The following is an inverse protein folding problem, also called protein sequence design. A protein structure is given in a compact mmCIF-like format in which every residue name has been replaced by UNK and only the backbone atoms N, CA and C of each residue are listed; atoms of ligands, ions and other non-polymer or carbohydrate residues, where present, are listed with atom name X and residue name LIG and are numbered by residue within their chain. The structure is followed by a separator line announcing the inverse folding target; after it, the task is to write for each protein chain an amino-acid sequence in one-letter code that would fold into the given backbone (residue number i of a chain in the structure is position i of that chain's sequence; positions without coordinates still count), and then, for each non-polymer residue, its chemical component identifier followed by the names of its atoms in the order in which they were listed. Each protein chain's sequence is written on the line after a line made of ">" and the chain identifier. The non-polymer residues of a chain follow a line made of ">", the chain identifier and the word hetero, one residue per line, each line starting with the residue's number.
data_IF_986196444054
#
_entry.id   IF_986196444054
#
_cell.length_a   1.000
_cell.length_b   1.000
_cell.length_c   1.000
_cell.angle_alpha   90.00
_cell.angle_beta   90.00
_cell.angle_gamma   90.00
#
_symmetry.space_group_name_H-M   'P 1'
#
loop_
_entity.id
_entity.type
_entity.pdbx_description
1 polymer ?
#
# COMPACT_ATOMS: atom_id res chain seq x y z
N UNK A 1 -6.75 2.08 -13.22
CA UNK A 1 -8.09 1.98 -12.18
C UNK A 1 -8.40 1.78 -10.64
N UNK A 2 -8.97 2.69 -9.96
CA UNK A 2 -9.60 2.81 -9.03
C UNK A 2 -10.33 2.18 -8.55
N UNK A 3 -10.56 0.96 -7.65
CA UNK A 3 -11.69 0.22 -7.31
C UNK A 3 -12.28 0.71 -5.56
N UNK A 4 -13.07 1.08 -4.95
CA UNK A 4 -13.66 0.77 -3.95
C UNK A 4 -13.66 -0.56 -3.38
N UNK A 5 -12.84 -0.60 -2.09
CA UNK A 5 -13.12 -1.76 -1.55
C UNK A 5 -13.44 -1.46 0.31
N UNK A 6 -14.14 -2.16 1.23
CA UNK A 6 -14.29 -2.45 2.43
C UNK A 6 -13.22 -2.13 3.28
N UNK A 7 -13.11 -1.09 4.00
CA UNK A 7 -12.22 -0.81 5.19
C UNK A 7 -11.33 -2.09 5.70
N UNK A 8 -12.26 -3.27 5.78
CA UNK A 8 -11.45 -4.64 6.60
C UNK A 8 -11.58 -5.38 5.71
N UNK A 9 -10.67 -6.31 5.12
CA UNK A 9 -11.08 -7.23 4.20
C UNK A 9 -11.11 -8.68 4.96
N UNK A 10 -11.90 -9.72 4.48
CA UNK A 10 -12.21 -11.14 4.76
C UNK A 10 -10.71 -11.89 4.55
N UNK A 11 -10.70 -12.82 5.15
CA UNK A 11 -9.73 -14.10 4.70
C UNK A 11 -10.66 -14.46 3.01
N UNK A 12 -9.28 -14.90 2.05
CA UNK A 12 -9.93 -14.71 0.48
C UNK A 12 -10.01 -13.65 -0.25
N UNK A 13 -10.33 -12.65 0.00
CA UNK A 13 -10.08 -11.65 -0.34
C UNK A 13 -9.30 -10.49 -0.70
N UNK A 14 -7.91 -10.66 -0.21
CA UNK A 14 -6.62 -10.11 -0.18
C UNK A 14 -5.91 -11.06 -1.61
N UNK A 15 -6.29 -12.46 -1.75
CA UNK A 15 -6.14 -13.47 -2.71
C UNK A 15 -6.75 -13.17 -3.96
N UNK A 16 -8.12 -12.85 -4.18
CA UNK A 16 -8.56 -12.49 -4.86
C UNK A 16 -8.28 -11.20 -5.50
N UNK A 17 -7.57 -10.18 -4.99
CA UNK A 17 -7.15 -8.94 -5.49
C UNK A 17 -5.82 -8.99 -5.81
N UNK A 18 -5.40 -10.23 -5.33
CA UNK A 18 -3.93 -10.76 -5.64
C UNK A 18 -4.10 -11.06 -7.03
N UNK A 19 -5.00 -12.14 -7.46
CA UNK A 19 -5.48 -12.76 -8.29
C UNK A 19 -5.90 -11.64 -9.81
N UNK A 20 -6.67 -10.71 -8.79
CA UNK A 20 -6.85 -9.86 -10.36
C UNK A 20 -5.69 -8.75 -10.88
N UNK A 21 -4.81 -8.26 -9.55
CA UNK A 21 -3.57 -8.05 -10.18
C UNK A 21 -2.70 -8.41 -11.24
N UNK A 22 -2.41 -9.56 -10.57
CA UNK A 22 -1.44 -10.39 -11.54
C UNK A 22 -2.06 -10.88 -13.00
N UNK A 23 -3.55 -11.23 -12.99
CA UNK A 23 -3.66 -11.74 -14.19
C UNK A 23 -4.35 -10.46 -15.10
N UNK A 24 -4.33 -9.31 -14.45
CA UNK A 24 -5.65 -8.26 -15.19
C UNK A 24 -4.45 -6.97 -15.51
N UNK A 25 -3.26 -6.51 -14.40
CA UNK A 25 -2.74 -5.59 -13.72
C UNK A 25 -1.40 -5.74 -13.98
N UNK A 26 -0.53 -4.85 -13.10
CA UNK A 26 0.88 -4.78 -13.34
C UNK A 26 1.46 -5.82 -12.14
N UNK A 27 0.55 -6.52 -11.32
CA UNK A 27 1.08 -7.56 -10.66
C UNK A 27 0.87 -6.58 -8.87
N UNK A 28 0.67 -5.59 -8.86
CA UNK A 28 0.56 -5.18 -7.29
C UNK A 28 -0.77 -4.48 -7.26
N UNK A 29 -1.50 -4.32 -6.04
CA UNK A 29 -2.22 -3.65 -5.15
C UNK A 29 -1.61 -2.01 -5.05
N UNK A 30 -2.29 -0.99 -5.22
CA UNK A 30 -1.79 0.48 -4.91
C UNK A 30 -2.86 0.88 -3.95
N UNK A 31 -2.24 0.96 -2.79
CA UNK A 31 -3.10 1.46 -1.67
C UNK A 31 -2.24 2.79 -1.23
N UNK A 32 -3.23 3.94 -2.27
CA UNK A 32 -2.39 5.23 -1.72
C UNK A 32 -3.69 6.22 -1.45
N UNK A 33 -4.80 5.69 -0.78
CA UNK A 33 -6.29 6.55 -0.68
C UNK A 33 -6.65 4.80 0.50
N UNK A 34 -7.20 5.90 1.32
CA UNK A 34 -7.83 5.07 2.02
C UNK A 34 -9.74 4.23 1.58
N UNK A 35 -9.42 2.76 1.85
CA UNK A 35 -10.56 2.38 1.05
C UNK A 35 -10.85 2.46 -0.20
N UNK A 36 -9.58 2.24 -0.80
CA UNK A 36 -9.72 2.58 -2.46
C UNK A 36 -8.36 1.84 -2.38
N UNK A 37 -8.15 0.88 -4.02
CA UNK A 37 -7.34 -0.28 -4.05
C UNK A 37 -7.11 0.45 -5.73
N UNK A 38 -5.61 0.87 -6.20
CA UNK A 38 -5.27 1.32 -7.32
C UNK A 38 -5.20 -0.22 -8.20
N UNK A 39 -5.16 -0.08 -9.39
CA UNK A 39 -4.58 -1.22 -10.61
C UNK A 39 -3.94 -0.16 -11.24
N UNK A 40 -2.67 -0.72 -11.61
CA UNK A 40 -1.72 -0.16 -12.69
C UNK A 40 -1.92 -1.28 -14.23
N UNK A 41 -2.30 -0.22 -15.28
CA UNK A 41 -1.65 -1.39 -16.29
C UNK A 41 -2.60 -2.06 -16.63
N UNK A 42 -3.83 -1.77 -16.51
CA UNK A 42 -5.23 -2.84 -16.27
C UNK A 42 -5.75 -3.13 -18.23
N UNK A 43 -5.32 -4.26 -18.16
CA UNK A 43 -5.71 -4.87 -19.45
C UNK A 43 -7.23 -5.24 -19.97
N UNK A 44 -8.07 -5.79 -19.21
CA UNK A 44 -9.58 -5.44 -18.68
C UNK A 44 -9.99 -5.21 -17.98
N UNK A 45 -10.47 -4.06 -18.08
CA UNK A 45 -11.17 -3.15 -16.93
C UNK A 45 -12.49 -3.77 -16.32
N UNK A 46 -13.61 -4.38 -17.64
CA UNK A 46 -14.55 -5.35 -16.79
C UNK A 46 -14.27 -6.85 -16.83
N UNK A 47 -13.83 -7.44 -17.05
CA UNK A 47 -12.98 -8.65 -16.09
C UNK A 47 -12.56 -8.25 -14.82
N UNK A 48 -11.92 -7.06 -14.21
CA UNK A 48 -11.32 -6.52 -13.34
C UNK A 48 -12.85 -6.10 -12.30
N UNK A 49 -13.67 -5.02 -12.76
CA UNK A 49 -15.01 -5.06 -12.22
C UNK A 49 -15.43 -6.15 -11.70
N UNK A 50 -15.81 -7.39 -12.58
CA UNK A 50 -16.23 -8.43 -11.73
C UNK A 50 -15.70 -8.95 -10.75
N UNK A 51 -14.25 -8.89 -11.05
CA UNK A 51 -13.68 -9.95 -9.96
C UNK A 51 -13.74 -9.17 -8.78
N UNK A 52 -13.80 -8.01 -8.75
CA UNK A 52 -13.83 -6.89 -7.30
C UNK A 52 -15.15 -6.78 -6.92
N UNK A 53 -16.00 -7.26 -7.83
CA UNK A 53 -17.42 -7.11 -7.39
C UNK A 53 -18.35 -8.29 -6.41
N UNK A 54 -17.23 -9.27 -6.23
CA UNK A 54 -17.09 -10.52 -5.52
C UNK A 54 -16.84 -9.95 -4.25
N UNK A 55 -15.80 -9.25 -3.77
CA UNK A 55 -15.33 -8.91 -2.70
C UNK A 55 -16.55 -9.06 -1.41
N UNK A 56 -16.49 -9.49 -0.13
CA UNK A 56 -17.47 -9.19 0.70
C UNK A 56 -17.54 -7.81 1.56
N UNK A 57 -19.32 -7.74 1.16
CA UNK A 57 -19.88 -6.46 0.86
C UNK A 57 -19.94 -5.80 2.56
N UNK A 58 -19.34 -6.34 3.37
CA UNK A 58 -20.02 -5.63 4.79
C UNK A 58 -18.63 -4.84 4.98
N UNK A 59 -18.71 -3.41 5.52
CA UNK A 59 -18.38 -2.45 6.18
C UNK A 59 -18.34 -2.71 7.47
N UNK A 60 -17.04 -3.49 7.80
CA UNK A 60 -16.95 -3.52 9.55
C UNK A 60 -16.35 -2.05 9.61
N UNK A 61 -17.15 -1.09 10.68
CA UNK A 61 -17.09 -0.24 11.15
C UNK A 61 -15.80 0.00 12.19
N UNK A 62 -14.78 -0.66 11.82
CA UNK A 62 -13.64 -1.09 12.27
C UNK A 62 -12.59 0.05 11.63
N UNK A 63 -12.47 1.02 13.03
CA UNK A 63 -11.70 2.40 12.73
C UNK A 63 -11.12 1.91 13.68
N UNK A 64 -9.48 0.90 13.15
CA UNK A 64 -8.63 0.63 14.06
C UNK A 64 -7.31 1.77 13.52
N UNK A 65 -6.94 2.22 14.65
CA UNK A 65 -5.90 3.65 13.84
C UNK A 65 -5.12 2.88 13.08
N UNK A 66 -4.46 3.18 11.93
CA UNK A 66 -3.60 2.49 11.00
C UNK A 66 -2.31 2.88 11.62
N UNK A 67 -2.05 2.49 12.79
CA UNK A 67 -0.63 2.64 13.11
C UNK A 67 0.54 1.63 12.93
N UNK A 68 1.60 1.86 12.90
CA UNK A 68 2.90 1.00 12.17
C UNK A 68 3.22 0.22 13.51
N UNK A 69 3.51 -1.31 13.55
CA UNK A 69 3.59 -1.67 14.42
C UNK A 69 2.87 -2.81 15.57
N UNK A 70 3.25 -2.77 16.79
CA UNK A 70 2.45 -4.10 17.39
C UNK A 70 1.83 -3.19 18.43
N UNK A 71 0.57 -3.85 18.38
CA UNK A 71 -0.74 -2.75 19.40
C UNK A 71 -1.32 -4.16 20.12
N UNK A 72 -1.27 -4.33 21.58
CA UNK A 72 -1.88 -5.40 22.20
C UNK A 72 -3.43 -4.79 22.42
N UNK A 73 -4.03 -5.96 22.28
CA UNK A 73 -5.55 -5.65 22.32
C UNK A 73 -6.20 -6.26 23.95
N UNK A 74 -7.14 -5.94 24.91
CA UNK A 74 -7.48 -6.23 25.46
C UNK A 74 -7.63 -8.16 25.77
N UNK A 75 -8.09 -8.72 24.51
CA UNK A 75 -8.23 -10.02 24.73
C UNK A 75 -6.90 -10.81 24.69
N UNK A 76 -5.72 -10.52 25.41
CA UNK A 76 -4.58 -10.77 25.10
C UNK A 76 -4.13 -11.36 23.19
N UNK A 77 -4.62 -10.53 22.16
CA UNK A 77 -4.04 -10.80 20.82
C UNK A 77 -3.80 -9.46 20.36
N UNK A 78 -3.19 -9.03 19.26
CA UNK A 78 -2.11 -7.92 19.26
C UNK A 78 -2.70 -7.91 17.66
N UNK A 79 -3.08 -6.22 17.20
CA UNK A 79 -3.21 -5.90 15.97
C UNK A 79 -2.07 -5.26 15.63
N UNK A 80 -1.47 -6.22 14.45
CA UNK A 80 -0.05 -5.77 14.12
C UNK A 80 -0.10 -4.67 12.40
N UNK A 81 0.32 -3.84 12.70
CA UNK A 81 0.28 -2.90 11.71
C UNK A 81 1.94 -3.17 10.74
N UNK A 82 1.24 -2.69 9.21
CA UNK A 82 2.88 -2.22 8.45
C UNK A 82 2.69 -1.22 7.64
N UNK A 83 3.88 -0.63 7.15
CA UNK A 83 3.74 0.02 6.29
C UNK A 83 3.99 -0.38 4.79
N UNK A 84 4.04 -0.10 4.17
CA UNK A 84 4.00 -0.60 2.55
C UNK A 84 4.87 0.51 1.47
N UNK A 85 6.12 -0.20 0.49
CA UNK A 85 6.92 0.72 0.51
C UNK A 85 6.23 1.45 -0.95
N UNK A 86 6.46 2.78 -0.85
CA UNK A 86 6.03 3.56 -1.77
C UNK A 86 4.24 3.44 -2.31
N UNK A 87 3.24 2.75 -1.26
CA UNK A 87 2.19 2.55 -1.48
C UNK A 87 1.69 1.35 -2.12
N UNK A 88 2.12 1.04 -2.18
CA UNK A 88 2.60 -0.25 -3.20
C UNK A 88 2.61 -1.84 -2.25
N UNK A 89 1.36 -2.71 -2.45
CA UNK A 89 1.48 -4.27 -2.25
C UNK A 89 1.94 -5.50 -3.63
N UNK A 90 2.50 -6.28 -3.39
CA UNK A 90 2.68 -6.90 -4.61
C UNK A 90 1.96 -8.15 -4.21
N UNK A 91 1.17 -8.98 -5.43
CA UNK A 91 -0.19 -10.01 -5.32
C UNK A 91 1.18 -11.33 -4.47
N UNK A 92 1.87 -11.43 -4.81
CA UNK A 92 2.62 -12.65 -3.93
C UNK A 92 2.17 -11.99 -2.57
N UNK A 93 2.64 -11.20 -1.61
CA UNK A 93 2.59 -10.65 -0.69
C UNK A 93 1.34 -10.43 -0.04
N UNK A 94 0.91 -9.93 -0.82
CA UNK A 94 -0.85 -10.27 -0.54
C UNK A 94 -1.48 -11.30 -0.17
N UNK A 95 -1.08 -12.46 -1.48
CA UNK A 95 -1.60 -13.88 -0.96
C UNK A 95 -1.19 -14.74 -0.02
N UNK A 96 -0.08 -13.80 0.30
CA UNK A 96 0.79 -14.43 1.46
C UNK A 96 -0.07 -13.91 3.41
N UNK A 97 -0.54 -12.50 2.95
CA UNK A 97 -1.12 -11.62 3.81
C UNK A 97 -2.30 -12.60 4.19
N UNK A 98 -3.19 -12.90 3.03
CA UNK A 98 -4.32 -14.05 3.25
C UNK A 98 -3.96 -15.14 3.93
N UNK A 99 -3.45 -16.09 3.98
CA UNK A 99 -3.12 -17.27 3.72
C UNK A 99 -2.80 -17.21 5.47
N UNK A 100 -2.68 -16.29 6.09
CA UNK A 100 -2.50 -15.87 7.78
C UNK A 100 -4.26 -16.38 8.33
N UNK A 101 -4.79 -15.79 7.60
CA UNK A 101 -6.67 -15.96 7.87
C UNK A 101 -7.27 -15.27 8.93
N UNK A 102 -6.57 -13.89 9.11
CA UNK A 102 -7.05 -13.02 9.85
C UNK A 102 -7.66 -11.92 9.03
N UNK A 103 -8.29 -10.79 9.66
CA UNK A 103 -8.67 -9.92 9.28
C UNK A 103 -8.04 -9.04 8.42
N UNK A 104 -7.98 -7.83 8.00
CA UNK A 104 -6.87 -7.15 7.35
C UNK A 104 -7.62 -5.70 7.22
N UNK A 105 -7.24 -4.77 8.11
CA UNK A 105 -7.31 -3.22 7.39
C UNK A 105 -6.79 -2.69 6.99
N UNK A 106 -7.33 -1.81 5.35
CA UNK A 106 -6.31 -1.69 4.78
C UNK A 106 -6.84 0.06 4.53
N UNK A 107 -5.44 0.83 4.97
CA UNK A 107 -5.37 2.26 5.11
C UNK A 107 -4.25 2.74 3.91
N UNK A 108 -4.11 3.88 4.28
CA UNK A 108 -3.04 4.56 3.16
C UNK A 108 -1.80 4.23 2.93
N UNK A 109 -1.56 3.58 2.34
CA UNK A 109 -0.15 3.04 2.44
C UNK A 109 0.36 2.10 3.56
N UNK A 110 -0.94 1.31 4.15
CA UNK A 110 -0.78 0.41 5.27
C UNK A 110 -1.79 -0.42 4.88
N UNK A 111 -1.43 -1.44 6.18
CA UNK A 111 -2.14 -3.30 6.09
C UNK A 111 -1.99 -3.01 7.76
N UNK A 112 -2.77 -3.03 8.44
CA UNK A 112 -3.24 -4.15 10.01
C UNK A 112 -3.81 -5.03 9.89
N UNK A 113 -3.13 -6.78 10.11
CA UNK A 113 -3.45 -7.82 10.32
C UNK A 113 -4.38 -8.06 11.69
N UNK A 114 -5.51 -8.34 11.80
CA UNK A 114 -6.37 -8.01 13.67
C UNK A 114 -6.33 -9.17 14.18
N UNK A 115 -6.13 -9.00 15.24
CA UNK A 115 -6.38 -10.27 16.20
C UNK A 115 -5.50 -11.78 15.94
N UNK A 116 -4.09 -11.18 15.96
CA UNK A 116 -3.24 -12.47 15.84
C UNK A 116 -2.55 -12.74 17.45
N UNK A 117 -2.64 -13.57 17.51
CA UNK A 117 -1.41 -14.09 18.54
C UNK A 117 -0.12 -13.96 18.49
N UNK A 118 0.50 -13.65 19.27
CA UNK A 118 1.86 -13.25 19.82
C UNK A 118 2.84 -14.23 18.79
N UNK A 119 2.50 -15.35 19.22
CA UNK A 119 3.58 -16.27 17.89
C UNK A 119 3.34 -15.93 16.43
N UNK A 120 1.84 -15.73 16.02
CA UNK A 120 1.56 -15.42 14.61
C UNK A 120 2.37 -14.51 14.39
N UNK A 121 1.64 -13.51 14.95
CA UNK A 121 2.60 -12.04 15.09
C UNK A 121 3.96 -11.72 14.34
N UNK A 122 5.00 -12.71 15.38
CA UNK A 122 6.12 -12.77 15.55
C UNK A 122 6.59 -13.56 13.81
N UNK A 123 6.01 -14.03 13.55
CA UNK A 123 6.42 -15.07 12.56
C UNK A 123 5.85 -14.29 10.58
N UNK A 124 4.37 -13.58 11.23
CA UNK A 124 4.53 -12.56 10.57
C UNK A 124 5.33 -11.45 9.89
N UNK A 125 6.10 -10.77 11.11
CA UNK A 125 7.27 -9.76 11.00
C UNK A 125 8.39 -10.75 10.37
N UNK A 126 8.38 -11.94 10.78
CA UNK A 126 10.06 -12.77 10.23
C UNK A 126 9.68 -12.92 8.66
N UNK A 127 8.77 -13.34 8.41
CA UNK A 127 8.34 -13.75 6.72
C UNK A 127 8.26 -12.61 5.85
N UNK A 128 7.55 -11.26 6.40
CA UNK A 128 6.57 -10.36 5.23
C UNK A 128 7.99 -9.13 5.35
N UNK A 129 8.63 -8.70 6.51
CA UNK A 129 9.98 -7.71 6.90
C UNK A 129 10.64 -7.79 5.40
N UNK A 130 11.35 -9.03 5.22
CA UNK A 130 12.06 -9.38 4.20
C UNK A 130 11.49 -8.91 2.66
N UNK A 131 9.74 -9.06 2.54
CA UNK A 131 9.57 -9.46 1.20
C UNK A 131 9.12 -7.39 1.04
N UNK A 132 9.28 -6.55 2.02
CA UNK A 132 9.49 -5.75 1.84
C UNK A 132 7.98 -4.67 2.55
N UNK A 133 7.33 -5.34 3.83
CA UNK A 133 6.37 -4.71 4.83
C UNK A 133 7.56 -4.33 6.23
N UNK A 134 6.94 -3.27 6.18
CA UNK A 134 8.09 -2.14 6.89
C UNK A 134 7.06 -2.15 8.60
N UNK A 135 7.41 -2.91 10.04
CA UNK A 135 6.82 -2.82 10.70
C UNK A 135 7.44 -1.61 11.90
N UNK A 136 8.62 -1.28 11.41
CA UNK A 136 9.20 0.16 12.29
C UNK A 136 9.11 1.49 11.66
N UNK A 137 8.08 2.11 12.63
CA UNK A 137 7.22 3.08 13.16
C UNK A 137 8.12 4.36 12.29
N UNK A 138 9.52 4.51 12.59
CA UNK A 138 10.71 4.87 12.34
C UNK A 138 11.71 5.58 10.97
N UNK A 139 10.92 4.25 10.18
CA UNK A 139 11.33 3.75 9.02
C UNK A 139 11.17 4.87 7.88
N UNK A 140 12.00 5.01 7.18
CA UNK A 140 12.20 6.31 6.41
C UNK A 140 11.21 5.85 5.09
N UNK A 141 10.63 4.27 4.67
CA UNK A 141 9.39 4.10 3.75
C UNK A 141 8.35 4.92 3.81
N UNK A 142 8.28 5.23 5.42
CA UNK A 142 6.74 5.72 5.49
C UNK A 142 6.40 6.93 5.52
N UNK A 143 7.71 7.86 5.01
CA UNK A 143 7.54 9.58 4.85
C UNK A 143 7.70 9.44 3.16
N UNK A 144 7.72 8.40 2.51
CA UNK A 144 7.24 8.53 0.41
C UNK A 144 6.00 7.66 0.21
N UNK A 145 5.81 7.99 -0.62
CA UNK A 145 5.00 7.69 -1.87
C UNK A 145 4.99 7.66 -3.17
N UNK A 146 4.68 7.07 -4.04
CA UNK A 146 4.53 7.13 -5.10
C UNK A 146 3.27 6.78 -5.99
N UNK A 147 3.12 7.76 -6.98
CA UNK A 147 1.70 7.59 -7.94
C UNK A 147 2.17 6.19 -8.74
N UNK A 148 0.58 5.49 -9.92
CA UNK A 148 1.00 4.01 -9.80
C UNK A 148 1.80 4.17 -11.15
N UNK A 149 2.83 5.16 -11.39
CA UNK A 149 3.42 5.07 -12.72
C UNK A 149 2.65 4.77 -14.03
N UNK A 150 1.61 5.52 -14.15
CA UNK A 150 0.62 5.27 -15.65
C UNK A 150 2.06 5.56 -16.65
N UNK A 151 1.26 5.01 -18.08
CA UNK A 151 1.99 5.19 -19.16
C UNK A 151 2.30 6.68 -19.57
N UNK A 152 1.58 7.57 -19.17
CA UNK A 152 1.80 9.27 -19.18
C UNK A 152 3.44 9.88 -18.31
N UNK A 153 3.90 8.91 -17.46
CA UNK A 153 4.85 9.10 -16.62
C UNK A 153 6.24 9.08 -17.44
N UNK A 154 7.04 10.16 -17.14
CA UNK A 154 8.44 10.63 -18.15
C UNK A 154 9.47 10.23 -16.85
N UNK A 155 9.39 9.74 -16.02
CA UNK A 155 10.13 9.02 -15.45
C UNK A 155 9.89 7.70 -14.74
N UNK A 156 10.61 6.85 -14.14
CA UNK A 156 10.72 5.39 -13.45
C UNK A 156 10.42 6.06 -11.65
N UNK A 157 9.43 6.55 -11.38
CA UNK A 157 8.95 7.13 -10.11
C UNK A 157 9.22 6.04 -8.68
N UNK A 158 9.37 4.97 -9.16
CA UNK A 158 9.71 4.12 -7.67
C UNK A 158 10.82 3.71 -8.20
N UNK A 159 11.18 3.51 -9.33
CA UNK A 159 13.42 3.15 -8.95
C UNK A 159 13.54 4.52 -8.75
N UNK A 160 13.26 5.63 -9.04
CA UNK A 160 13.56 6.88 -8.42
C UNK A 160 13.72 7.22 -7.18
N UNK A 161 12.51 6.95 -6.30
CA UNK A 161 11.54 6.94 -5.10
C UNK A 161 12.90 5.71 -4.61
N UNK A 162 12.89 4.72 -4.86
CA UNK A 162 13.81 3.62 -3.76
C UNK A 162 14.83 3.95 -3.69
N UNK A 163 15.80 4.59 -5.07
CA UNK A 163 16.94 5.11 -4.55
C UNK A 163 17.36 5.96 -3.89
N UNK A 164 16.44 6.72 -4.05
CA UNK A 164 16.49 8.55 -2.84
C UNK A 164 16.10 7.90 -1.39
N UNK A 165 15.14 6.97 -1.17
CA UNK A 165 15.32 6.13 0.13
C UNK A 165 16.56 5.61 0.67
N UNK A 166 17.20 4.98 -0.35
CA UNK A 166 18.52 4.23 -0.06
C UNK A 166 19.86 5.25 0.46
N UNK A 167 19.65 6.21 -0.86
CA UNK A 167 20.63 7.35 -0.40
C UNK A 167 20.34 8.59 0.89
N UNK A 168 19.32 8.28 1.23
CA UNK A 168 18.66 9.13 2.36
C UNK A 168 18.63 10.93 1.70
N UNK A 169 18.51 10.50 0.55
CA UNK A 169 18.16 11.89 -0.36
C UNK A 169 16.72 12.73 0.28
N UNK A 170 15.70 11.43 0.80
CA UNK A 170 14.11 12.37 1.17
C UNK A 170 14.42 12.88 3.27
N UNK A 171 14.26 13.81 3.30
CA UNK A 171 13.99 14.73 4.44
C UNK A 171 13.18 13.21 5.50
N UNK A 172 13.62 13.40 6.71
CA UNK A 172 13.32 12.09 7.67
C UNK A 172 11.97 12.73 8.15
N UNK A 173 11.70 14.27 8.51
CA UNK A 173 10.78 15.24 8.97
C UNK A 173 9.79 15.57 7.53
N UNK A 174 10.14 15.18 6.46
CA UNK A 174 9.12 15.27 5.50
C UNK A 174 8.15 14.17 4.70
N UNK A 175 6.69 14.23 4.70
CA UNK A 175 5.86 13.46 3.62
C UNK A 175 6.06 13.59 2.20
N UNK A 176 6.64 13.16 1.61
CA UNK A 176 6.78 12.87 0.17
C UNK A 176 6.24 12.07 -0.56
N UNK A 177 5.59 12.47 -2.00
CA UNK A 177 4.93 11.87 -3.25
C UNK A 177 5.14 12.29 -4.50
N UNK A 178 5.87 11.25 -4.84
CA UNK A 178 6.75 11.17 -5.86
C UNK A 178 5.98 10.93 -7.58
N UNK A 179 5.56 11.79 -8.13
CA UNK A 179 4.68 11.89 -9.08
C UNK A 179 5.48 11.51 -11.18
N UNK A 180 4.83 10.49 -11.37
CA UNK A 180 5.75 11.03 -13.04
C UNK A 180 4.99 11.50 -13.91
N UNK A 181 3.60 12.57 -13.75
CA UNK A 181 2.62 13.07 -14.50
C UNK A 181 1.76 14.48 -14.03
N UNK A 182 1.56 15.10 -14.31
CA UNK A 182 1.00 16.93 -13.90
C UNK A 182 -0.69 15.78 -13.07
N UNK A 183 -1.22 14.59 -13.80
CA UNK A 183 -2.37 13.94 -12.93
C UNK A 183 -1.84 14.03 -11.26
N UNK A 184 -0.88 13.61 -10.71
CA UNK A 184 -0.36 13.22 -9.34
C UNK A 184 -1.14 12.23 -9.08
N UNK A 185 -1.59 11.44 -9.45
CA UNK A 185 -2.22 9.98 -8.54
C UNK A 185 -1.90 9.72 -7.12
N UNK A 186 -2.84 9.41 -6.45
CA UNK A 186 -2.59 8.86 -5.21
C UNK A 186 -1.97 10.26 -3.95
N UNK A 187 -2.27 11.52 -4.64
CA UNK A 187 -1.72 12.51 -3.41
C UNK A 187 -2.36 12.22 -2.16
N UNK A 188 -1.18 12.26 -1.35
CA UNK A 188 -1.52 12.37 0.19
C UNK A 188 -2.87 13.29 0.51
N UNK A 189 -3.78 12.60 1.40
CA UNK A 189 -3.89 14.29 2.18
C UNK A 189 -3.44 15.07 3.02
N UNK A 190 -3.07 15.96 3.51
CA UNK A 190 -2.30 17.06 4.06
C UNK A 190 -1.26 17.49 4.11
N UNK A 191 -0.15 18.31 4.65
CA UNK A 191 1.00 18.70 3.99
C UNK A 191 1.85 17.76 4.00
N UNK A 192 2.90 17.84 2.14
CA UNK A 192 3.42 16.89 1.75
C UNK A 192 4.21 17.58 0.78
N UNK A 193 5.65 17.30 0.56
CA UNK A 193 6.75 17.74 -0.51
C UNK A 193 6.32 16.84 -1.94
N UNK A 194 5.76 17.49 -2.75
CA UNK A 194 5.33 16.89 -4.57
C UNK A 194 6.66 16.70 -4.67
N UNK A 195 7.16 15.86 -5.53
CA UNK A 195 7.87 15.53 -6.50
C UNK A 195 7.76 15.23 -8.07
N UNK A 196 7.48 15.88 -9.00
CA UNK A 196 6.53 16.11 -10.14
C UNK A 196 8.03 15.76 -11.29
N UNK A 197 8.04 14.54 -11.57
CA UNK A 197 8.61 14.21 -12.99
C UNK A 197 8.69 15.33 -14.37
N UNK A 198 9.55 16.11 -14.82
CA UNK A 198 9.58 16.97 -15.70
C UNK A 198 10.86 16.05 -16.89
N UNK A 199 11.39 15.20 -17.19
CA UNK A 199 11.85 14.36 -17.55
C UNK A 199 12.97 13.12 -16.07
N UNK A 200 13.50 12.08 -17.58
CA UNK A 200 14.40 11.04 -16.97
C UNK A 200 15.14 11.49 -15.55
N UNK A 201 14.69 11.02 -14.50
CA UNK A 201 15.09 11.61 -13.30
C UNK A 201 15.36 12.87 -12.40
N UNK A 202 14.62 13.92 -13.56
CA UNK A 202 14.51 15.06 -13.49
C UNK A 202 13.30 15.27 -12.45
N UNK A 203 13.30 16.34 -11.41
CA UNK A 203 11.92 16.42 -10.30
C UNK A 203 11.74 17.75 -10.36
N UNK A 204 10.49 18.51 -10.52
CA UNK A 204 10.24 19.82 -9.99
C UNK A 204 9.39 19.96 -8.72
N UNK A 205 10.00 20.23 -7.52
CA UNK A 205 9.82 20.24 -6.18
C UNK A 205 8.79 21.06 -5.97
N UNK A 206 7.72 21.31 -4.76
CA UNK A 206 6.65 21.73 -4.42
C UNK A 206 6.01 21.40 -3.19
N UNK A 207 6.22 22.46 -2.52
CA UNK A 207 5.34 21.72 -1.20
C UNK A 207 3.80 22.31 -1.26
N UNK A 208 2.80 20.60 -0.46
CA UNK A 208 1.30 21.33 -0.53
C UNK A 208 0.80 21.22 0.30
#
# INVERSE_FOLDING_TARGET
>A
MDVPVPHVLRPGDLALLADAADDLADGHLHLLVPGVIGFAGVSDPVGLGERVSRLSADHGDGVSDSSIGWHERSDELVDLGAGLRLGRLPAQVARMLDVIGCEVQVGAATVTMIGLSDGVAEQVVRVLAPLGLVFDAASPWLAVTACQACHLAVSDVHADATQAVHTGAIPADQRVHVVGCAHACGRPAGAHVEYLATGDGEYEVTAR
#
